data_IF_706076404216
#
_entry.id   IF_706076404216
#
_cell.length_a   1.000
_cell.length_b   1.000
_cell.length_c   1.000
_cell.angle_alpha   90.00
_cell.angle_beta   90.00
_cell.angle_gamma   90.00
#
_symmetry.space_group_name_H-M   'P 1'
#
loop_
_entity.id
_entity.type
_entity.pdbx_description
1 polymer ?
#
# COMPACT_ATOMS: atom_id res chain seq x y z
N UNK A 1 -23.55 35.67 -10.97
CA UNK A 1 -24.12 34.54 -12.26
C UNK A 1 -23.23 33.73 -13.11
N UNK A 2 -23.58 32.84 -13.95
CA UNK A 2 -22.87 32.70 -15.30
C UNK A 2 -22.60 33.36 -16.38
N UNK A 3 -23.73 34.46 -16.10
CA UNK A 3 -23.90 35.56 -16.62
C UNK A 3 -22.80 36.85 -16.50
N UNK A 4 -22.23 36.48 -15.58
CA UNK A 4 -21.31 37.73 -14.83
C UNK A 4 -20.12 38.09 -15.93
N UNK A 5 -19.62 38.10 -16.52
CA UNK A 5 -18.76 37.65 -17.42
C UNK A 5 -18.46 36.89 -18.73
N UNK A 6 -17.45 36.79 -19.37
CA UNK A 6 -17.09 36.02 -20.51
C UNK A 6 -15.95 35.04 -19.95
N UNK A 7 -16.13 34.55 -21.27
CA UNK A 7 -15.05 33.08 -20.29
C UNK A 7 -13.39 33.41 -20.32
N UNK A 8 -13.13 33.16 -19.04
CA UNK A 8 -11.65 33.82 -19.12
C UNK A 8 -10.48 32.51 -18.77
N UNK A 9 -9.19 32.58 -19.57
CA UNK A 9 -8.49 31.64 -19.31
C UNK A 9 -7.45 31.77 -18.28
N UNK A 10 -7.39 30.79 -17.34
CA UNK A 10 -6.39 30.19 -16.34
C UNK A 10 -4.71 29.53 -16.41
N UNK A 11 -3.85 30.93 -16.02
CA UNK A 11 -2.83 30.05 -16.13
C UNK A 11 -2.67 29.14 -15.03
N UNK A 12 -1.78 28.57 -15.80
CA UNK A 12 -0.73 27.08 -15.55
C UNK A 12 -0.08 26.85 -14.58
N UNK A 13 0.67 26.34 -13.75
CA UNK A 13 2.05 26.30 -13.67
C UNK A 13 2.74 25.37 -14.45
N UNK A 14 2.21 24.59 -15.56
CA UNK A 14 2.92 24.22 -16.03
C UNK A 14 1.62 23.44 -17.28
N UNK A 15 1.90 24.10 -19.09
CA UNK A 15 1.31 23.73 -19.92
C UNK A 15 1.83 23.41 -21.20
N UNK A 16 1.30 22.15 -21.68
CA UNK A 16 1.64 21.89 -22.65
C UNK A 16 1.10 20.78 -23.76
N UNK A 17 1.19 20.95 -24.79
CA UNK A 17 0.13 19.98 -25.40
C UNK A 17 -0.51 18.58 -24.78
N UNK A 18 -1.53 18.78 -24.46
CA UNK A 18 -1.91 17.17 -23.62
C UNK A 18 -1.36 17.15 -22.68
N UNK A 19 -0.39 17.67 -21.66
CA UNK A 19 0.79 17.60 -20.88
C UNK A 19 0.79 18.58 -20.05
N UNK A 20 0.17 18.13 -18.45
CA UNK A 20 0.57 19.44 -17.77
C UNK A 20 0.13 19.55 -16.24
N UNK A 21 0.13 20.85 -15.45
CA UNK A 21 -0.77 21.05 -14.50
C UNK A 21 -2.24 21.56 -15.17
N UNK A 22 -2.80 21.08 -14.09
CA UNK A 22 -4.26 21.53 -14.33
C UNK A 22 -5.04 22.10 -13.01
N UNK A 23 -5.26 22.90 -12.47
CA UNK A 23 -5.93 23.27 -10.92
C UNK A 23 -6.64 24.44 -11.34
N UNK A 24 -8.12 24.21 -11.66
CA UNK A 24 -9.34 25.21 -11.86
C UNK A 24 -9.98 25.90 -10.54
N UNK A 25 -9.84 27.17 -10.91
CA UNK A 25 -10.71 27.93 -9.56
C UNK A 25 -11.93 27.29 -9.68
N UNK A 26 -12.64 27.04 -8.18
CA UNK A 26 -13.78 26.77 -7.72
C UNK A 26 -14.78 28.20 -7.57
N UNK A 27 -16.00 27.89 -7.79
CA UNK A 27 -17.08 29.25 -7.19
C UNK A 27 -16.96 29.66 -5.96
N UNK A 28 -16.25 30.72 -5.64
CA UNK A 28 -16.54 31.37 -4.62
C UNK A 28 -14.89 31.64 -3.74
N UNK A 29 -13.97 30.81 -4.88
CA UNK A 29 -12.56 31.67 -4.34
C UNK A 29 -11.86 32.61 -4.89
N UNK A 30 -11.38 33.40 -4.31
CA UNK A 30 -10.46 34.61 -4.67
C UNK A 30 -9.38 34.59 -6.06
N UNK A 31 -9.70 35.23 -7.25
CA UNK A 31 -8.81 34.84 -8.12
C UNK A 31 -8.14 36.41 -8.25
N UNK A 32 -7.06 36.14 -9.25
CA UNK A 32 -6.10 37.24 -9.68
C UNK A 32 -6.54 37.73 -10.91
N UNK A 33 -7.39 38.34 -11.58
CA UNK A 33 -7.21 39.16 -13.17
C UNK A 33 -6.19 39.80 -13.60
N UNK A 34 -5.62 39.93 -14.57
CA UNK A 34 -4.76 40.37 -15.34
C UNK A 34 -5.59 40.74 -16.38
N UNK A 35 -4.84 41.98 -17.36
CA UNK A 35 -5.48 42.38 -18.84
C UNK A 35 -4.27 42.50 -19.56
N UNK A 36 -4.53 41.46 -20.63
CA UNK A 36 -3.66 41.67 -21.88
C UNK A 36 -3.42 43.13 -22.55
N UNK A 37 -1.90 43.24 -22.37
CA UNK A 37 -1.45 44.68 -23.11
C UNK A 37 -2.37 45.78 -22.02
N UNK A 38 -2.95 45.67 -20.94
CA UNK A 38 -3.71 46.41 -19.91
C UNK A 38 -5.01 46.72 -20.78
N UNK A 39 -5.76 46.20 -21.53
CA UNK A 39 -6.97 46.10 -22.37
C UNK A 39 -8.41 45.35 -20.95
N UNK A 40 -8.87 45.99 -20.45
CA UNK A 40 -10.05 45.66 -19.29
C UNK A 40 -11.14 44.38 -20.61
N UNK A 41 -10.71 44.41 -21.62
CA UNK A 41 -11.85 43.10 -22.55
C UNK A 41 -10.82 41.95 -22.54
N UNK A 42 -9.78 41.95 -22.27
CA UNK A 42 -8.37 40.85 -22.64
C UNK A 42 -8.17 40.27 -21.04
N UNK A 43 -9.46 40.22 -20.03
CA UNK A 43 -9.03 39.44 -18.19
C UNK A 43 -8.07 37.75 -19.23
N UNK A 44 -7.50 37.54 -18.17
CA UNK A 44 -6.57 36.61 -17.73
C UNK A 44 -6.48 36.08 -16.68
N UNK A 45 -6.96 34.93 -16.05
CA UNK A 45 -6.06 34.58 -14.34
C UNK A 45 -5.10 34.33 -13.85
N UNK A 46 -4.48 34.77 -13.15
CA UNK A 46 -3.01 34.64 -12.68
C UNK A 46 -2.33 34.11 -11.99
N UNK A 47 -3.08 34.18 -10.89
CA UNK A 47 -3.11 33.70 -9.80
C UNK A 47 -4.74 33.35 -8.70
N UNK A 48 -4.47 32.79 -7.92
CA UNK A 48 -5.22 33.14 -6.54
C UNK A 48 -4.78 33.31 -5.18
N UNK A 49 -5.46 33.20 -4.54
CA UNK A 49 -5.38 34.13 -2.57
C UNK A 49 -6.04 33.31 -2.16
N UNK A 50 -5.43 33.37 -0.75
CA UNK A 50 -6.35 32.87 0.58
C UNK A 50 -6.86 34.39 1.01
N UNK A 51 -8.01 33.96 1.77
CA UNK A 51 -8.26 35.79 2.63
C UNK A 51 -9.36 35.04 3.55
N UNK A 52 -9.84 36.02 4.52
CA UNK A 52 -10.81 35.82 5.71
C UNK A 52 -11.31 34.39 5.82
N UNK A 53 -12.78 33.96 4.45
CA UNK A 53 -13.18 33.49 4.35
C UNK A 53 -12.59 31.89 3.79
N UNK A 54 -12.31 31.98 2.92
CA UNK A 54 -10.97 30.94 2.03
C UNK A 54 -9.45 31.11 2.80
N UNK A 55 -9.78 30.29 3.91
CA UNK A 55 -8.14 30.37 4.70
C UNK A 55 -7.25 29.24 4.30
N UNK A 56 -5.98 29.36 4.49
CA UNK A 56 -5.21 28.39 4.17
C UNK A 56 -5.23 27.34 4.75
N UNK A 57 -4.93 25.70 4.38
CA UNK A 57 -4.99 24.67 4.36
C UNK A 57 -4.76 24.02 6.14
N UNK A 58 -3.53 24.80 6.97
CA UNK A 58 -2.85 24.52 7.95
C UNK A 58 -2.72 26.05 8.57
N UNK A 59 -3.03 26.20 10.00
CA UNK A 59 -3.22 27.02 10.68
C UNK A 59 -1.42 27.94 10.78
N UNK A 60 -1.81 28.80 10.28
CA UNK A 60 -0.14 29.91 10.29
C UNK A 60 -0.32 30.54 11.35
N UNK A 61 0.70 31.70 12.01
CA UNK A 61 2.18 30.80 11.39
C UNK A 61 2.48 29.44 12.11
N UNK A 62 1.45 28.55 12.98
CA UNK A 62 1.93 27.72 14.17
C UNK A 62 2.46 26.38 13.06
N UNK A 63 2.32 26.49 11.71
CA UNK A 63 2.25 25.02 10.77
C UNK A 63 3.11 25.63 9.55
N UNK A 64 3.82 26.61 9.75
CA UNK A 64 4.94 27.25 8.57
C UNK A 64 5.82 26.40 8.15
N UNK A 65 6.37 25.80 8.24
CA UNK A 65 7.02 24.11 8.33
C UNK A 65 6.33 23.49 7.10
N UNK A 66 4.84 23.76 7.01
CA UNK A 66 4.13 22.61 6.36
C UNK A 66 4.49 23.33 4.15
N UNK A 67 4.10 22.42 3.84
CA UNK A 67 3.91 22.71 2.09
C UNK A 67 3.19 21.06 1.75
N UNK A 68 1.97 21.78 1.01
CA UNK A 68 0.93 21.36 0.94
C UNK A 68 0.16 21.16 -0.50
N UNK A 69 -0.18 20.32 -1.09
CA UNK A 69 -1.30 19.27 -2.14
C UNK A 69 -2.45 19.41 -1.93
N UNK A 70 -3.42 20.23 -1.45
CA UNK A 70 -4.70 19.46 -0.52
C UNK A 70 -5.69 19.67 -1.81
N UNK A 71 -6.51 18.93 -2.04
CA UNK A 71 -8.03 19.16 -2.38
C UNK A 71 -9.21 19.10 -1.74
N UNK A 72 -10.56 19.34 -2.04
CA UNK A 72 -11.59 18.87 -1.54
C UNK A 72 -12.61 17.91 -2.66
N UNK A 73 -13.15 17.36 -2.04
CA UNK A 73 -14.24 15.90 -2.80
C UNK A 73 -15.47 17.30 -3.32
N UNK A 74 -15.84 17.23 -4.57
CA UNK A 74 -16.85 17.92 -4.83
C UNK A 74 -17.81 17.30 -5.68
N UNK A 75 -19.42 17.25 -5.77
CA UNK A 75 -20.05 18.84 -5.19
C UNK A 75 -20.09 18.29 -3.64
N UNK A 76 -20.65 19.26 -2.72
CA UNK A 76 -21.27 19.05 -1.44
C UNK A 76 -19.81 18.34 -0.49
N UNK A 77 -18.65 18.72 -1.09
CA UNK A 77 -17.74 18.35 0.11
C UNK A 77 -17.85 17.75 1.35
N UNK A 78 -17.06 16.37 1.59
CA UNK A 78 -16.83 15.83 2.91
C UNK A 78 -15.62 14.93 3.04
N UNK A 79 -14.91 15.38 2.35
CA UNK A 79 -13.19 14.64 2.01
C UNK A 79 -12.16 15.50 1.14
N UNK A 80 -11.08 14.88 1.56
CA UNK A 80 -9.76 15.40 0.12
C UNK A 80 -8.99 14.72 -0.08
N UNK A 81 -7.94 14.65 -0.92
CA UNK A 81 -6.87 14.52 -1.19
C UNK A 81 -6.03 14.88 -0.69
N UNK A 82 -4.63 14.75 -0.50
CA UNK A 82 -3.43 15.17 -0.06
C UNK A 82 -1.99 14.60 -0.42
N UNK A 83 -1.31 15.67 -0.86
CA UNK A 83 0.53 15.37 -0.62
C UNK A 83 0.79 16.41 -0.38
N UNK A 84 1.63 15.92 1.36
CA UNK A 84 2.11 17.00 2.43
C UNK A 84 3.35 16.88 2.81
N UNK A 85 4.18 17.57 2.86
CA UNK A 85 5.40 18.37 3.40
C UNK A 85 5.61 18.74 5.01
N UNK A 86 5.96 17.84 5.89
CA UNK A 86 6.79 18.81 7.51
C UNK A 86 8.43 18.93 6.84
N UNK A 87 8.70 19.88 6.87
CA UNK A 87 9.94 20.02 7.24
C UNK A 87 10.66 20.46 8.60
N UNK A 88 9.98 20.45 9.54
CA UNK A 88 10.16 20.67 10.92
C UNK A 88 11.05 19.65 11.28
N UNK A 89 12.48 20.13 11.25
CA UNK A 89 14.24 19.05 11.56
C UNK A 89 13.22 18.49 12.72
N UNK A 90 13.78 17.12 12.62
CA UNK A 90 13.90 15.72 13.30
C UNK A 90 12.40 15.22 13.78
N UNK A 91 11.50 15.73 12.97
CA UNK A 91 9.88 15.87 12.73
C UNK A 91 9.50 15.76 11.31
N UNK A 92 10.42 15.63 10.26
CA UNK A 92 9.63 15.23 9.00
C UNK A 92 9.24 14.48 8.59
N UNK A 93 8.17 14.70 7.73
CA UNK A 93 6.72 13.44 7.30
C UNK A 93 6.71 14.20 5.93
N UNK A 94 6.31 12.90 5.53
CA UNK A 94 5.50 12.91 3.94
C UNK A 94 4.52 12.28 3.84
N UNK A 95 3.73 13.14 4.05
CA UNK A 95 2.08 12.52 3.89
C UNK A 95 0.77 12.45 2.94
N UNK A 96 0.47 11.60 2.26
CA UNK A 96 -0.27 10.62 1.40
C UNK A 96 -1.46 10.24 1.45
N UNK A 97 -2.49 11.31 1.06
CA UNK A 97 -3.75 10.81 1.51
C UNK A 97 -4.50 11.08 0.40
N UNK A 98 -5.14 9.36 -0.18
CA UNK A 98 -6.52 9.52 -1.02
C UNK A 98 -7.70 9.41 -0.04
N UNK A 99 -8.99 9.72 -0.64
CA UNK A 99 -9.97 10.04 0.39
C UNK A 99 -10.57 8.56 0.09
N UNK A 100 -10.33 7.29 -1.27
CA UNK A 100 -11.32 6.43 -1.83
C UNK A 100 -10.25 5.55 -2.07
N UNK A 101 -9.67 5.83 -3.59
CA UNK A 101 -8.99 4.77 -4.06
C UNK A 101 -7.70 5.54 -4.54
N UNK A 102 -6.70 4.76 -4.07
CA UNK A 102 -5.13 4.72 -4.51
C UNK A 102 -4.79 3.40 -5.43
N UNK A 103 -4.34 4.39 -6.48
CA UNK A 103 -3.96 3.53 -8.12
C UNK A 103 -2.66 4.05 -7.99
N UNK A 104 -1.67 2.85 -8.01
CA UNK A 104 -0.13 3.13 -8.04
C UNK A 104 -0.10 2.02 -9.19
N UNK A 105 0.53 2.91 -10.36
CA UNK A 105 0.73 2.11 -11.80
C UNK A 105 2.54 2.54 -12.04
N UNK A 106 3.45 1.45 -12.21
CA UNK A 106 4.69 1.72 -12.19
C UNK A 106 5.12 0.67 -13.63
N UNK A 107 5.66 1.41 -14.71
CA UNK A 107 5.75 1.07 -15.90
C UNK A 107 7.38 0.53 -16.11
N UNK A 108 7.99 0.26 -15.00
CA UNK A 108 9.23 -0.64 -15.57
C UNK A 108 9.16 -1.00 -13.41
N UNK A 109 10.70 -0.69 -12.85
CA UNK A 109 10.96 -0.99 -11.27
C UNK A 109 10.37 0.06 -10.71
N UNK A 110 10.17 -0.67 -9.58
CA UNK A 110 9.63 -0.39 -8.01
C UNK A 110 10.49 -0.18 -7.22
N UNK A 111 11.54 0.13 -6.44
CA UNK A 111 12.25 0.26 -5.32
C UNK A 111 11.80 0.88 -4.09
N UNK A 112 11.53 0.24 -2.95
CA UNK A 112 11.30 0.67 -1.63
C UNK A 112 12.31 0.60 -0.50
N UNK A 113 13.11 1.16 0.27
CA UNK A 113 14.24 1.16 1.39
C UNK A 113 13.12 1.88 2.55
N UNK A 114 13.06 1.01 3.07
CA UNK A 114 12.56 1.17 4.71
C UNK A 114 13.77 0.94 5.53
N UNK A 115 14.75 2.43 6.12
CA UNK A 115 15.84 1.84 7.25
C UNK A 115 15.48 1.79 8.79
N UNK A 116 14.51 2.14 9.11
CA UNK A 116 13.48 1.62 10.00
C UNK A 116 12.39 0.53 10.09
N UNK A 117 11.21 1.31 10.88
CA UNK A 117 10.44 0.25 10.38
C UNK A 117 9.20 0.30 9.53
N UNK A 118 8.54 -1.04 9.12
CA UNK A 118 7.74 -1.03 7.86
C UNK A 118 6.40 -1.19 8.77
N UNK A 119 4.85 -0.61 9.44
CA UNK A 119 3.87 -1.64 9.07
C UNK A 119 3.06 -1.03 8.03
N UNK A 120 2.05 -2.30 7.55
CA UNK A 120 1.36 -2.52 7.05
C UNK A 120 0.17 -2.98 7.57
N UNK A 121 -1.05 -2.23 7.37
CA UNK A 121 -2.61 -2.79 8.16
C UNK A 121 -3.36 -3.10 6.57
N UNK A 122 -4.00 -3.66 6.46
CA UNK A 122 -4.96 -3.92 5.45
C UNK A 122 -6.40 -4.79 6.38
N UNK A 123 -7.64 -4.02 6.27
CA UNK A 123 -8.86 -3.96 6.67
C UNK A 123 -9.28 -4.91 5.92
N UNK A 124 -9.23 -5.03 4.55
CA UNK A 124 -10.31 -5.66 3.29
C UNK A 124 -9.20 -7.24 3.10
N UNK A 125 -9.24 -7.12 1.95
CA UNK A 125 -8.58 -8.65 1.23
C UNK A 125 -6.96 -7.81 0.98
N UNK A 126 -6.10 -8.48 1.05
CA UNK A 126 -5.15 -7.85 0.39
C UNK A 126 -5.00 -9.65 -0.58
N UNK A 127 -4.72 -9.33 -1.89
CA UNK A 127 -4.16 -9.92 -3.13
C UNK A 127 -2.64 -9.83 -3.39
N UNK A 128 -1.87 -10.79 -3.51
CA UNK A 128 -0.48 -10.84 -4.02
C UNK A 128 -0.37 -11.99 -5.35
N UNK A 129 -0.09 -11.00 -6.57
CA UNK A 129 0.02 -11.78 -7.45
C UNK A 129 1.63 -12.12 -8.08
N UNK A 130 2.44 -12.67 -8.16
CA UNK A 130 3.60 -12.34 -8.61
C UNK A 130 4.09 -13.40 -9.84
N UNK A 131 3.81 -13.10 -10.73
CA UNK A 131 4.70 -14.16 -12.20
C UNK A 131 5.57 -14.77 -12.34
N UNK A 132 6.72 -13.92 -11.44
CA UNK A 132 8.09 -14.45 -11.19
C UNK A 132 8.67 -14.87 -10.37
N UNK A 133 9.62 -14.87 -10.58
CA UNK A 133 10.41 -15.36 -8.89
C UNK A 133 10.09 -14.48 -7.53
N UNK A 134 10.09 -15.45 -6.55
CA UNK A 134 10.05 -14.67 -5.22
C UNK A 134 10.10 -14.66 -4.26
N UNK A 135 11.38 -13.67 -3.67
CA UNK A 135 12.08 -14.55 -2.69
C UNK A 135 11.75 -13.28 -1.33
N UNK A 136 12.08 -14.01 0.27
CA UNK A 136 11.80 -13.52 1.21
C UNK A 136 13.34 -14.08 2.11
N UNK A 137 13.96 -12.62 2.28
CA UNK A 137 15.19 -13.34 2.75
C UNK A 137 14.64 -12.32 4.70
N UNK A 138 14.79 -13.41 6.21
CA UNK A 138 14.48 -12.40 7.01
C UNK A 138 15.47 -13.06 7.81
N UNK A 139 16.38 -12.28 7.87
CA UNK A 139 17.27 -12.08 9.45
C UNK A 139 17.74 -12.83 10.64
N UNK A 140 16.59 -12.08 10.96
CA UNK A 140 15.81 -12.64 12.55
C UNK A 140 14.03 -13.61 12.17
N UNK A 141 13.60 -13.38 13.06
CA UNK A 141 12.27 -14.54 13.14
C UNK A 141 11.23 -14.19 12.46
N UNK A 142 10.87 -14.97 11.70
CA UNK A 142 9.60 -14.69 10.86
C UNK A 142 8.46 -15.57 11.82
N UNK A 143 7.46 -14.91 11.36
CA UNK A 143 5.99 -15.29 12.26
C UNK A 143 5.16 -15.19 11.29
N UNK A 144 4.35 -15.91 11.50
CA UNK A 144 2.87 -15.98 10.33
C UNK A 144 1.45 -16.92 11.27
N UNK A 145 0.79 -15.99 11.57
CA UNK A 145 -0.45 -16.06 12.57
C UNK A 145 -1.46 -16.12 11.74
N UNK A 146 -2.09 -17.03 11.23
CA UNK A 146 -3.69 -16.96 10.93
C UNK A 146 -4.50 -17.88 11.30
N UNK A 147 -5.62 -16.81 11.47
CA UNK A 147 -6.61 -17.40 12.43
C UNK A 147 -7.55 -18.03 12.04
N UNK A 148 -7.50 -18.43 10.26
CA UNK A 148 -8.64 -18.90 9.72
C UNK A 148 -7.87 -20.15 8.89
N UNK A 149 -8.32 -20.64 7.53
CA UNK A 149 -7.05 -21.66 7.07
C UNK A 149 -5.87 -21.05 6.70
N UNK A 150 -4.93 -22.07 6.64
CA UNK A 150 -3.71 -21.68 5.91
C UNK A 150 -3.76 -22.59 4.89
N UNK A 151 -4.08 -22.94 3.63
CA UNK A 151 -3.89 -22.99 1.91
C UNK A 151 -2.67 -23.27 1.86
N UNK A 152 -1.52 -23.64 1.39
CA UNK A 152 -0.51 -23.94 0.77
C UNK A 152 -0.35 -25.25 -0.38
N UNK A 153 -0.31 -24.50 -1.55
CA UNK A 153 -0.56 -25.69 -2.48
C UNK A 153 0.61 -25.49 -3.08
N UNK A 154 1.28 -26.29 -3.71
CA UNK A 154 2.82 -26.44 -4.55
C UNK A 154 2.85 -27.37 -5.59
N UNK A 155 2.36 -27.12 -6.56
CA UNK A 155 3.05 -27.95 -7.77
C UNK A 155 4.34 -28.79 -8.02
N UNK A 156 5.42 -28.00 -8.13
CA UNK A 156 7.11 -28.50 -7.92
C UNK A 156 6.68 -29.26 -6.16
N UNK A 157 8.19 -28.98 -5.81
CA UNK A 157 8.44 -29.65 -4.54
C UNK A 157 8.69 -28.47 -3.41
N UNK A 158 8.42 -28.98 -2.26
CA UNK A 158 8.20 -28.40 -1.18
C UNK A 158 9.63 -28.87 -0.26
N UNK A 159 10.47 -27.71 0.06
CA UNK A 159 12.10 -27.95 0.97
C UNK A 159 11.59 -27.45 2.08
N UNK A 160 11.55 -28.35 3.10
CA UNK A 160 11.83 -27.47 4.43
C UNK A 160 13.21 -27.91 5.51
N UNK A 161 14.20 -27.17 5.19
CA UNK A 161 15.52 -27.40 5.68
C UNK A 161 16.01 -26.39 6.95
N UNK A 162 15.57 -27.32 8.24
CA UNK A 162 15.68 -26.42 9.21
C UNK A 162 16.82 -27.71 9.95
N UNK A 163 17.88 -26.65 10.53
CA UNK A 163 19.17 -27.46 11.41
C UNK A 163 18.66 -27.02 13.10
N UNK A 164 17.21 -26.23 13.15
CA UNK A 164 16.64 -26.68 14.45
C UNK A 164 15.72 -27.53 14.31
N UNK A 165 14.95 -27.72 15.01
CA UNK A 165 13.80 -28.58 15.16
C UNK A 165 12.54 -28.15 14.66
N UNK A 166 12.35 -29.33 13.74
CA UNK A 166 10.74 -28.82 13.03
C UNK A 166 9.60 -29.52 14.00
N UNK A 167 8.34 -28.71 14.52
CA UNK A 167 7.25 -29.39 15.37
C UNK A 167 6.15 -29.13 14.54
N UNK A 168 5.24 -30.26 14.46
CA UNK A 168 3.85 -30.14 13.75
C UNK A 168 2.90 -30.65 14.95
N UNK A 169 1.77 -29.83 15.02
CA UNK A 169 1.15 -29.58 16.50
C UNK A 169 -0.29 -29.97 15.90
N UNK A 170 -1.13 -30.68 16.01
CA UNK A 170 -2.41 -30.73 15.27
C UNK A 170 -3.32 -31.46 16.54
N UNK A 171 -4.13 -30.93 16.83
CA UNK A 171 -5.62 -31.35 17.92
C UNK A 171 -6.00 -32.07 17.29
N UNK A 172 -6.52 -32.62 16.01
CA UNK A 172 -6.92 -33.50 14.66
C UNK A 172 -6.09 -33.97 14.43
N UNK A 173 -6.34 -35.09 13.52
CA UNK A 173 -5.53 -35.97 12.54
C UNK A 173 -4.62 -34.88 11.80
N UNK A 174 -3.60 -35.07 11.59
CA UNK A 174 -1.90 -35.09 10.65
C UNK A 174 -2.47 -36.01 9.44
N UNK A 175 -2.85 -36.12 8.14
CA UNK A 175 -2.86 -36.79 7.30
C UNK A 175 -1.73 -36.51 6.15
N UNK A 176 -0.49 -37.62 6.09
CA UNK A 176 0.08 -37.70 5.22
C UNK A 176 -0.17 -38.82 3.73
N UNK A 177 -0.23 -38.31 2.87
CA UNK A 177 -0.74 -39.30 1.80
C UNK A 177 0.54 -39.22 0.59
N UNK A 178 1.61 -40.28 0.53
CA UNK A 178 2.31 -40.40 -0.39
C UNK A 178 2.11 -41.34 -1.98
N UNK A 179 2.24 -41.00 -2.84
CA UNK A 179 1.53 -41.66 -4.19
C UNK A 179 2.63 -43.07 -4.53
N UNK A 180 4.30 -42.46 -4.01
CA UNK A 180 5.47 -43.46 -4.11
C UNK A 180 6.13 -43.97 -3.15
N UNK A 181 6.22 -43.22 -2.22
CA UNK A 181 7.22 -43.33 -1.58
C UNK A 181 7.27 -42.34 0.13
N UNK A 182 6.61 -42.94 1.10
CA UNK A 182 7.11 -41.99 2.75
C UNK A 182 8.46 -42.54 3.02
N UNK A 183 8.93 -42.55 3.63
CA UNK A 183 10.47 -42.03 4.30
C UNK A 183 10.52 -41.14 5.04
N UNK A 184 10.92 -42.23 6.80
CA UNK A 184 11.30 -41.24 7.87
C UNK A 184 12.36 -42.16 8.34
N UNK A 185 13.55 -41.58 8.66
CA UNK A 185 14.53 -42.09 9.23
C UNK A 185 15.45 -41.14 10.67
N UNK A 186 14.92 -41.46 11.40
CA UNK A 186 16.31 -41.10 12.26
C UNK A 186 17.58 -41.65 12.95
N UNK A 187 18.26 -41.01 13.20
CA UNK A 187 20.05 -41.18 13.49
C UNK A 187 20.27 -42.19 14.71
N UNK A 188 19.43 -41.70 15.84
CA UNK A 188 19.98 -41.76 16.89
C UNK A 188 18.39 -43.07 17.58
N UNK A 189 17.24 -42.67 17.23
CA UNK A 189 15.80 -43.35 17.31
C UNK A 189 14.85 -42.76 16.24
N UNK A 190 13.94 -43.98 16.46
CA UNK A 190 12.15 -43.15 15.95
C UNK A 190 11.31 -43.86 16.74
N UNK A 191 10.62 -43.02 17.65
CA UNK A 191 9.57 -43.55 18.37
C UNK A 191 8.46 -43.15 17.79
N UNK A 192 7.56 -44.14 18.24
CA UNK A 192 5.60 -44.02 17.68
C UNK A 192 4.80 -44.87 18.93
N UNK A 193 4.21 -43.86 19.37
CA UNK A 193 3.61 -43.43 20.80
C UNK A 193 2.22 -43.73 20.57
N UNK A 194 1.31 -44.67 21.07
CA UNK A 194 0.00 -44.31 20.88
C UNK A 194 -0.79 -44.89 22.16
N UNK A 195 -1.88 -44.76 22.89
CA UNK A 195 -2.58 -45.09 23.64
C UNK A 195 -3.79 -46.41 23.16
N UNK A 196 -4.06 -46.21 22.04
CA UNK A 196 -4.47 -46.82 20.86
C UNK A 196 -4.12 -47.96 20.60
N UNK A 197 -4.86 -48.26 19.14
CA UNK A 197 -3.95 -49.03 18.07
C UNK A 197 -3.04 -48.45 17.16
N UNK A 198 -1.61 -49.21 17.32
CA UNK A 198 -0.43 -48.78 15.79
C UNK A 198 -1.48 -50.25 14.95
N UNK A 199 -1.64 -49.36 13.63
CA UNK A 199 -1.96 -50.51 12.73
C UNK A 199 -1.12 -50.40 11.69
N UNK A 200 -0.55 -51.35 11.25
CA UNK A 200 0.58 -51.67 9.74
C UNK A 200 -0.29 -52.40 8.92
N UNK A 201 -0.38 -51.98 8.08
CA UNK A 201 -1.04 -52.98 6.75
C UNK A 201 0.21 -52.89 5.56
N UNK A 202 0.02 -53.66 4.72
CA UNK A 202 1.01 -53.59 4.02
C UNK A 202 1.31 -55.32 3.75
N UNK A 203 1.39 -55.45 2.03
CA UNK A 203 1.94 -56.79 1.63
C UNK A 203 2.71 -57.76 1.80
N UNK A 204 3.85 -57.38 2.75
CA UNK A 204 4.82 -57.24 3.52
C UNK A 204 5.34 -56.48 4.51
N UNK A 205 6.07 -56.56 5.55
CA UNK A 205 6.36 -56.35 6.63
C UNK A 205 7.57 -56.60 6.73
N UNK A 206 8.70 -55.82 6.98
CA UNK A 206 9.90 -56.00 7.78
C UNK A 206 10.44 -55.80 8.72
N UNK A 207 10.99 -56.55 9.58
CA UNK A 207 10.72 -55.93 11.17
C UNK A 207 12.64 -56.80 11.39
N UNK A 208 13.64 -55.88 11.69
CA UNK A 208 14.65 -56.81 12.20
C UNK A 208 15.38 -55.61 13.00
#
# INVERSE_FOLDING_TARGET
DQDSSCWIRVAQGWAGKQWGSLVLPRVGQEVLVSFLEGDPDRPIVTGAVYNGDQTVPYALPAEQTKSTWKSQSSKGGGGFNEFRFEDKKDAEEIYLHAQKDYVREVGHNDTRTITADELLTVKGKRTVDVTGAEQHTNAAKFQHDVKGDYVLKIDGSLTIDATGGITIKSAAAIGVDAGTTLTSKGEASQTVETSGVLTLKGNLAKIN
#
